data_IF_927403353045
#
_entry.id   IF_927403353045
#
_cell.length_a   1.000
_cell.length_b   1.000
_cell.length_c   1.000
_cell.angle_alpha   90.00
_cell.angle_beta   90.00
_cell.angle_gamma   90.00
#
_symmetry.space_group_name_H-M   'P 1'
#
loop_
_entity.id
_entity.type
_entity.pdbx_description
1 polymer ?
#
# COMPACT_ATOMS: atom_id res chain seq x y z
N UNK A 1 11.26 28.62 3.05
CA UNK A 1 11.82 27.07 2.39
C UNK A 1 11.72 27.09 0.96
N UNK A 2 12.02 27.01 -0.16
CA UNK A 2 11.73 26.48 -1.21
C UNK A 2 11.25 25.45 -1.83
N UNK A 3 10.58 25.08 -1.96
CA UNK A 3 9.92 23.71 -2.65
C UNK A 3 10.09 23.36 -4.40
N UNK A 4 10.57 22.19 -4.91
CA UNK A 4 10.38 21.81 -6.10
C UNK A 4 9.62 20.54 -6.09
N UNK A 5 8.82 20.80 -7.58
CA UNK A 5 7.86 19.94 -8.01
C UNK A 5 8.58 19.37 -8.96
N UNK A 6 8.45 17.86 -9.12
CA UNK A 6 8.63 17.07 -10.98
C UNK A 6 7.41 16.21 -11.11
N UNK A 7 6.26 16.39 -11.70
CA UNK A 7 4.76 15.56 -12.24
C UNK A 7 6.01 14.44 -13.01
N UNK A 8 4.64 13.55 -12.56
CA UNK A 8 4.77 12.35 -13.46
C UNK A 8 3.63 11.48 -13.54
N UNK A 9 3.35 10.48 -14.40
CA UNK A 9 2.73 9.43 -14.79
C UNK A 9 2.88 8.22 -14.47
N UNK A 10 1.96 7.52 -13.73
CA UNK A 10 1.88 5.67 -13.52
C UNK A 10 0.74 5.54 -14.09
N UNK A 11 0.87 4.53 -15.38
CA UNK A 11 0.06 3.72 -16.05
C UNK A 11 -0.20 2.31 -15.70
N UNK A 12 -1.56 1.91 -16.21
CA UNK A 12 -2.13 0.30 -15.39
C UNK A 12 -2.73 -0.13 -16.64
N UNK A 13 -1.92 -1.60 -17.11
CA UNK A 13 -2.02 -2.15 -17.92
C UNK A 13 -3.69 -2.83 -17.85
N UNK A 14 -4.48 -2.59 -16.39
CA UNK A 14 -5.46 -2.82 -16.26
C UNK A 14 -6.23 -2.18 -15.24
N UNK A 15 -7.59 -2.24 -14.56
CA UNK A 15 -7.94 -1.21 -13.61
C UNK A 15 -7.60 -1.75 -12.14
N UNK A 16 -7.04 -0.96 -11.38
CA UNK A 16 -6.56 -1.22 -10.20
C UNK A 16 -7.30 -1.25 -9.02
N UNK A 17 -8.88 -1.65 -9.08
CA UNK A 17 -9.49 -1.62 -8.00
C UNK A 17 -11.06 -1.62 -9.04
N UNK A 18 -12.17 -2.04 -8.00
CA UNK A 18 -13.43 -1.88 -8.18
C UNK A 18 -14.14 -0.47 -8.54
N UNK A 19 -13.30 0.62 -7.73
CA UNK A 19 -14.08 2.20 -7.16
C UNK A 19 -13.03 2.76 -8.62
N UNK A 20 -12.30 2.34 -9.30
CA UNK A 20 -11.71 2.83 -10.27
C UNK A 20 -11.61 2.58 -11.69
N UNK A 21 -12.37 3.61 -12.45
CA UNK A 21 -11.81 3.19 -14.07
C UNK A 21 -10.85 3.40 -14.27
N UNK A 22 -9.57 4.18 -13.80
CA UNK A 22 -8.37 4.99 -14.65
C UNK A 22 -7.18 3.74 -14.51
N UNK A 23 -6.55 4.48 -15.48
CA UNK A 23 -5.56 3.90 -16.02
C UNK A 23 -4.00 4.98 -15.96
N UNK A 24 -4.64 5.69 -15.88
CA UNK A 24 -3.44 6.76 -15.83
C UNK A 24 -2.93 7.92 -14.71
N UNK A 25 -2.35 7.27 -13.60
CA UNK A 25 -2.37 7.75 -12.38
C UNK A 25 -1.13 9.15 -12.02
N UNK A 26 -1.90 10.42 -12.03
CA UNK A 26 -0.86 11.60 -11.66
C UNK A 26 -0.64 12.16 -10.54
N UNK A 27 0.49 11.85 -10.25
CA UNK A 27 1.34 12.44 -9.50
C UNK A 27 2.52 13.70 -9.23
N UNK A 28 2.77 14.02 -8.32
CA UNK A 28 4.41 14.51 -7.99
C UNK A 28 5.51 13.81 -7.40
N UNK A 29 6.58 14.13 -7.51
CA UNK A 29 7.41 14.36 -6.33
C UNK A 29 7.91 15.47 -6.27
N UNK A 30 8.22 15.96 -4.92
CA UNK A 30 8.63 16.99 -3.94
C UNK A 30 9.75 17.10 -3.67
N UNK A 31 10.56 17.86 -3.80
CA UNK A 31 11.94 18.34 -3.52
C UNK A 31 11.71 19.32 -2.52
N UNK A 32 12.60 19.02 -1.12
CA UNK A 32 13.14 20.63 -0.06
C UNK A 32 14.20 20.22 -0.03
N UNK A 33 15.51 20.92 0.02
CA UNK A 33 16.77 21.20 -0.06
C UNK A 33 17.05 20.08 -0.22
N UNK A 34 17.86 18.75 -0.04
CA UNK A 34 18.28 17.81 -0.18
C UNK A 34 17.52 16.74 -0.49
N UNK A 35 16.35 16.71 -0.11
CA UNK A 35 15.35 16.01 0.55
C UNK A 35 13.97 15.78 -0.93
N UNK A 36 13.74 14.46 -0.94
CA UNK A 36 12.58 14.48 -1.75
C UNK A 36 11.12 13.45 -1.24
N UNK A 37 10.45 13.76 -1.55
CA UNK A 37 8.75 13.45 -1.02
C UNK A 37 8.19 12.64 -2.17
N UNK A 38 7.13 12.13 -2.55
CA UNK A 38 6.23 11.46 -3.22
C UNK A 38 4.66 12.37 -3.13
N UNK A 39 4.04 12.63 -3.90
CA UNK A 39 2.53 13.41 -3.78
C UNK A 39 2.12 12.64 -4.79
N UNK A 40 0.69 11.32 -4.25
CA UNK A 40 0.44 10.47 -5.00
C UNK A 40 -1.25 10.54 -4.93
N UNK A 41 -2.29 11.40 -5.25
CA UNK A 41 -3.39 11.07 -4.36
C UNK A 41 -4.38 10.50 -5.25
N UNK A 42 -5.02 9.69 -4.82
CA UNK A 42 -6.23 9.02 -5.48
C UNK A 42 -8.02 9.40 -4.85
N UNK A 43 -8.29 10.67 -5.36
CA UNK A 43 -9.33 10.93 -5.65
C UNK A 43 -10.61 10.14 -5.52
N UNK A 44 -10.52 9.11 -5.87
CA UNK A 44 -11.82 8.01 -5.93
C UNK A 44 -11.55 7.34 -4.53
N UNK A 45 -10.80 7.34 -3.70
CA UNK A 45 -10.62 7.26 -2.52
C UNK A 45 -10.87 8.21 -1.05
N UNK A 46 -11.24 9.30 -1.60
CA UNK A 46 -11.55 10.51 -1.16
C UNK A 46 -10.37 11.18 -0.95
N UNK A 47 -9.01 11.65 -1.55
CA UNK A 47 -8.15 12.49 -1.17
C UNK A 47 -8.90 13.63 -1.95
N UNK A 48 -8.18 14.99 -2.10
CA UNK A 48 -8.06 15.96 -2.79
C UNK A 48 -7.44 15.39 -3.88
N UNK A 49 -7.54 16.17 -5.18
CA UNK A 49 -6.76 16.14 -6.47
C UNK A 49 -5.33 16.56 -6.70
N UNK A 50 -4.28 16.20 -7.27
CA UNK A 50 -3.20 16.75 -7.16
C UNK A 50 -2.93 18.23 -7.36
N UNK A 51 -4.09 18.82 -8.13
CA UNK A 51 -3.95 20.21 -8.37
C UNK A 51 -4.19 21.00 -7.28
N UNK A 52 -5.42 20.30 -6.72
CA UNK A 52 -5.14 21.19 -4.78
C UNK A 52 -4.46 20.59 -3.76
N UNK A 53 -3.76 19.42 -3.84
CA UNK A 53 -2.25 19.25 -3.51
C UNK A 53 -1.39 20.34 -3.60
N UNK A 54 -1.16 20.44 -4.94
CA UNK A 54 -0.14 21.01 -5.72
C UNK A 54 -0.44 23.01 -4.80
N UNK A 55 -1.49 23.21 -4.60
CA UNK A 55 -1.52 24.54 -4.74
C UNK A 55 -1.77 24.81 -2.73
N UNK A 56 -2.01 23.51 -1.93
CA UNK A 56 -2.27 23.27 -0.56
C UNK A 56 -0.59 23.09 -0.36
N UNK A 57 0.31 22.80 -1.04
CA UNK A 57 1.52 22.68 -0.99
C UNK A 57 2.49 23.67 -0.67
N UNK A 58 1.62 25.43 -1.75
CA UNK A 58 2.69 26.05 -1.27
C UNK A 58 1.81 26.94 -0.48
N UNK A 59 1.29 26.65 0.17
CA UNK A 59 0.15 27.27 1.12
C UNK A 59 -0.16 26.61 2.44
N UNK A 60 -0.64 26.45 2.90
CA UNK A 60 -1.16 26.15 4.69
C UNK A 60 -0.86 24.42 4.94
N UNK A 61 -0.36 23.97 3.92
CA UNK A 61 -0.56 22.21 3.86
C UNK A 61 -1.15 21.55 5.00
N UNK A 62 -2.84 22.01 4.83
CA UNK A 62 -3.89 21.37 5.45
C UNK A 62 -3.75 20.26 5.19
N UNK A 63 -3.49 19.36 3.71
CA UNK A 63 -4.18 18.16 3.56
C UNK A 63 -2.53 17.35 4.20
N UNK A 64 -3.33 15.93 4.50
CA UNK A 64 -2.50 15.05 5.32
C UNK A 64 -1.75 14.59 4.32
N UNK A 65 -2.12 14.25 3.07
CA UNK A 65 -0.82 13.79 2.11
C UNK A 65 0.23 14.62 1.47
N UNK A 66 -0.22 16.07 1.75
CA UNK A 66 0.98 17.33 1.35
C UNK A 66 2.02 16.92 2.83
N UNK A 67 1.33 16.99 3.77
CA UNK A 67 2.09 16.82 5.19
C UNK A 67 3.11 15.65 5.23
N UNK A 68 2.65 14.63 5.30
CA UNK A 68 3.57 13.01 4.75
C UNK A 68 4.58 13.25 3.66
N UNK A 69 4.14 13.72 2.79
CA UNK A 69 4.96 14.05 1.64
C UNK A 69 6.11 14.86 1.80
N UNK A 70 6.01 16.28 2.68
CA UNK A 70 7.12 16.77 3.02
C UNK A 70 8.03 16.63 4.22
N UNK A 71 7.24 15.54 5.08
CA UNK A 71 7.68 14.79 6.06
C UNK A 71 8.60 13.69 5.97
N UNK A 72 8.31 12.97 4.37
CA UNK A 72 9.11 11.86 3.82
C UNK A 72 10.45 12.67 3.27
N UNK A 73 10.01 13.80 2.26
CA UNK A 73 11.17 14.97 2.03
C UNK A 73 11.93 15.65 3.32
N UNK A 74 11.83 16.18 4.62
CA UNK A 74 12.48 15.83 5.15
C UNK A 74 13.65 15.01 6.33
N UNK A 75 12.96 13.92 6.48
CA UNK A 75 14.02 12.65 6.72
C UNK A 75 14.61 11.85 5.74
N UNK A 76 14.50 11.73 4.19
CA UNK A 76 15.19 11.63 3.09
C UNK A 76 16.31 12.93 3.06
N UNK A 77 16.23 14.00 3.13
CA UNK A 77 17.09 15.32 2.96
C UNK A 77 17.88 14.95 4.40
N UNK A 78 17.57 14.86 5.44
CA UNK A 78 18.65 14.83 6.67
C UNK A 78 19.45 13.61 5.99
N UNK A 79 18.93 12.37 5.30
CA UNK A 79 19.99 11.19 5.41
C UNK A 79 21.04 11.43 4.21
N UNK A 80 20.39 12.54 3.15
CA UNK A 80 21.21 12.99 2.26
C UNK A 80 22.34 13.95 2.59
N UNK A 81 21.91 14.39 3.39
CA UNK A 81 22.79 15.26 3.79
C UNK A 81 24.14 14.73 4.87
N UNK A 82 23.55 13.85 4.93
CA UNK A 82 24.94 13.27 6.06
C UNK A 82 25.62 12.13 5.03
N UNK A 83 24.70 11.94 3.73
CA UNK A 83 25.53 10.89 3.01
C UNK A 83 25.48 9.56 2.84
N UNK A 84 24.17 9.18 3.75
CA UNK A 84 23.65 7.45 4.44
C UNK A 84 22.66 7.73 3.46
N UNK A 85 22.24 5.90 3.63
CA UNK A 85 20.88 5.67 3.26
C UNK A 85 20.32 5.38 4.65
N UNK A 86 18.93 5.53 4.03
CA UNK A 86 17.78 5.23 5.09
C UNK A 86 17.66 4.17 5.73
N UNK A 87 18.18 2.94 4.68
CA UNK A 87 17.95 1.58 5.05
C UNK A 87 19.14 0.90 5.70
N UNK A 88 20.39 1.52 5.96
CA UNK A 88 21.28 1.30 6.70
C UNK A 88 21.06 1.10 8.08
N UNK A 89 21.19 -0.31 7.86
CA UNK A 89 20.97 -0.90 9.00
C UNK A 89 19.20 -1.38 10.04
N UNK A 90 18.58 -1.07 8.69
CA UNK A 90 16.98 -0.96 9.08
C UNK A 90 16.66 -2.72 8.30
N UNK A 91 15.68 -2.81 9.57
CA UNK A 91 15.39 -4.29 8.75
C UNK A 91 14.23 -4.35 8.24
N UNK A 92 13.63 -4.15 6.88
CA UNK A 92 12.23 -3.86 6.30
C UNK A 92 12.03 -5.28 5.94
N UNK A 93 10.20 -5.67 6.51
CA UNK A 93 9.44 -6.69 6.64
C UNK A 93 8.97 -7.46 5.28
N UNK A 94 8.64 -8.36 5.24
CA UNK A 94 8.70 -9.11 4.12
C UNK A 94 7.34 -8.27 3.18
N UNK A 95 7.03 -8.57 2.19
CA UNK A 95 5.85 -7.85 1.69
C UNK A 95 4.97 -9.26 0.86
N UNK A 96 3.65 -9.13 1.31
CA UNK A 96 2.56 -9.43 0.01
C UNK A 96 3.03 -9.22 -1.52
N UNK A 97 2.36 -10.44 -2.59
CA UNK A 97 2.09 -10.00 -3.54
C UNK A 97 0.87 -9.32 -3.82
N UNK A 98 0.81 -8.28 -4.26
CA UNK A 98 -0.34 -7.56 -5.10
C UNK A 98 -0.98 -8.16 -6.47
N UNK A 99 -2.13 -9.13 -6.37
CA UNK A 99 -2.40 -9.98 -7.36
C UNK A 99 -3.46 -9.06 -8.14
N UNK A 100 -3.47 -8.87 -9.23
CA UNK A 100 -4.40 -8.42 -10.22
C UNK A 100 -5.70 -8.83 -10.55
N UNK A 101 -6.50 -9.11 -9.58
CA UNK A 101 -7.36 -9.99 -10.15
C UNK A 101 -7.70 -11.11 -9.10
N UNK A 102 -8.56 -12.12 -9.01
CA UNK A 102 -8.24 -13.49 -9.01
C UNK A 102 -8.42 -14.25 -9.62
N UNK A 103 -6.89 -14.95 -10.29
CA UNK A 103 -6.52 -15.28 -10.97
C UNK A 103 -5.43 -16.71 -10.41
N UNK A 104 -5.55 -17.75 -11.22
CA UNK A 104 -4.32 -19.21 -11.08
C UNK A 104 -2.65 -18.21 -11.48
N UNK A 105 -2.99 -17.96 -12.62
CA UNK A 105 -1.75 -17.15 -13.05
C UNK A 105 -0.97 -16.47 -11.65
N UNK A 106 -1.92 -15.53 -11.67
CA UNK A 106 -0.86 -14.85 -10.07
C UNK A 106 -0.99 -15.63 -8.57
N UNK A 107 -0.92 -16.59 -8.68
CA UNK A 107 -0.91 -17.21 -7.40
C UNK A 107 0.66 -18.40 -8.10
N UNK A 108 0.48 -18.70 -9.15
CA UNK A 108 1.77 -19.55 -9.81
C UNK A 108 3.21 -18.39 -9.75
N UNK A 109 2.62 -17.14 -10.40
CA UNK A 109 4.16 -16.20 -10.11
C UNK A 109 4.14 -15.97 -8.39
N UNK A 110 2.97 -15.84 -7.80
CA UNK A 110 3.33 -15.64 -6.49
C UNK A 110 3.76 -16.57 -5.65
N UNK A 111 3.93 -17.84 -5.86
CA UNK A 111 4.43 -18.81 -5.47
C UNK A 111 5.88 -18.69 -5.97
N UNK A 112 6.23 -18.79 -7.25
CA UNK A 112 7.55 -18.66 -8.11
C UNK A 112 8.29 -17.52 -7.32
N UNK A 113 7.91 -16.69 -7.43
CA UNK A 113 8.19 -15.48 -6.21
C UNK A 113 8.52 -15.68 -4.88
N UNK A 114 8.40 -17.02 -4.29
CA UNK A 114 8.26 -16.92 -2.82
C UNK A 114 7.61 -16.21 -2.21
N UNK A 115 6.40 -15.86 -2.51
CA UNK A 115 5.25 -14.77 -1.94
C UNK A 115 4.43 -16.04 -0.72
N UNK A 116 3.98 -15.88 0.24
CA UNK A 116 3.50 -16.79 1.29
C UNK A 116 1.74 -15.86 1.50
N UNK A 117 1.83 -14.75 1.04
CA UNK A 117 0.82 -14.05 1.44
C UNK A 117 0.85 -13.09 -0.34
N UNK A 118 -0.79 -13.31 -0.81
CA UNK A 118 -1.19 -12.36 -1.68
C UNK A 118 -2.34 -11.15 -0.87
N UNK A 119 -2.11 -9.94 -1.59
CA UNK A 119 -3.59 -9.41 -1.64
C UNK A 119 -4.33 -9.07 -2.72
N UNK A 120 -5.70 -9.33 -2.78
CA UNK A 120 -6.62 -9.12 -4.03
C UNK A 120 -7.65 -8.48 -3.65
N UNK A 121 -7.75 -7.57 -4.66
CA UNK A 121 -9.47 -6.91 -4.56
C UNK A 121 -10.59 -7.45 -5.06
N UNK A 122 -11.87 -7.96 -4.11
CA UNK A 122 -12.84 -8.28 -4.14
C UNK A 122 -14.53 -6.93 -4.24
N UNK A 123 -15.75 -7.76 -4.57
CA UNK A 123 -16.47 -6.62 -4.03
C UNK A 123 -17.31 -6.37 -5.44
N UNK A 124 -16.94 -6.73 -6.16
CA UNK A 124 -17.88 -7.01 -7.79
C UNK A 124 -18.83 -8.02 -7.78
N UNK A 125 -18.48 -9.06 -7.66
CA UNK A 125 -19.15 -10.54 -7.27
C UNK A 125 -19.01 -11.28 -6.38
N UNK A 126 -19.11 -10.92 -4.91
CA UNK A 126 -19.11 -11.19 -4.13
C UNK A 126 -18.63 -12.78 -3.68
N UNK A 127 -20.15 -13.46 -3.93
CA UNK A 127 -20.17 -14.74 -3.94
C UNK A 127 -18.71 -15.39 -5.25
N UNK A 128 -19.44 -15.37 -6.44
CA UNK A 128 -18.32 -16.15 -7.09
C UNK A 128 -16.52 -15.61 -7.10
N UNK A 129 -16.09 -14.30 -6.87
CA UNK A 129 -14.92 -14.03 -5.71
C UNK A 129 -14.51 -15.21 -5.01
N UNK A 130 -15.33 -15.30 -4.00
CA UNK A 130 -15.34 -16.34 -3.04
C UNK A 130 -15.01 -17.69 -3.05
N UNK A 131 -16.08 -18.20 -3.92
CA UNK A 131 -16.04 -19.20 -4.55
C UNK A 131 -14.77 -19.45 -5.06
N UNK A 132 -14.26 -18.49 -6.45
CA UNK A 132 -13.29 -18.83 -6.77
C UNK A 132 -12.06 -18.64 -5.89
N UNK A 133 -11.50 -18.22 -4.73
CA UNK A 133 -11.01 -17.60 -3.85
C UNK A 133 -10.91 -19.01 -2.86
N UNK A 134 -11.55 -19.80 -2.54
CA UNK A 134 -11.98 -20.69 -1.84
C UNK A 134 -11.34 -22.25 -2.76
N UNK A 135 -11.71 -22.46 -3.82
CA UNK A 135 -11.00 -23.13 -4.82
C UNK A 135 -9.80 -22.72 -5.17
N UNK A 136 -9.39 -21.87 -5.27
CA UNK A 136 -7.65 -21.01 -5.77
C UNK A 136 -6.64 -21.93 -4.59
N UNK A 137 -7.64 -21.50 -3.39
CA UNK A 137 -6.36 -21.69 -1.80
C UNK A 137 -6.24 -23.35 -1.45
N UNK A 138 -6.97 -24.25 -2.44
CA UNK A 138 -7.27 -25.41 -2.24
C UNK A 138 -5.99 -26.04 -2.91
N UNK A 139 -5.44 -25.67 -4.11
CA UNK A 139 -4.18 -25.71 -5.25
C UNK A 139 -2.93 -25.12 -4.47
N UNK A 140 -2.65 -24.12 -3.31
CA UNK A 140 -2.04 -23.03 -3.24
C UNK A 140 -2.27 -23.06 -2.04
N UNK A 141 -2.13 -24.26 -0.94
CA UNK A 141 -2.93 -24.32 0.89
C UNK A 141 -1.39 -23.09 1.25
N UNK A 142 -0.39 -23.14 1.40
CA UNK A 142 0.94 -22.54 1.77
C UNK A 142 0.80 -20.95 1.51
N UNK A 143 -0.25 -20.70 0.75
CA UNK A 143 -0.56 -18.89 0.40
C UNK A 143 -1.74 -18.33 1.37
N UNK A 144 -1.43 -17.79 1.67
CA UNK A 144 -2.76 -16.95 2.61
C UNK A 144 -3.13 -15.61 1.99
N UNK A 145 -4.53 -15.51 2.31
CA UNK A 145 -4.95 -14.25 1.35
C UNK A 145 -5.49 -13.13 2.18
N UNK A 146 -5.36 -12.11 2.12
CA UNK A 146 -6.08 -10.94 2.10
C UNK A 146 -6.69 -9.95 1.26
N UNK A 147 -8.42 -10.08 1.19
CA UNK A 147 -9.19 -9.80 0.27
C UNK A 147 -9.81 -8.51 0.62
N UNK A 148 -9.40 -7.33 0.23
CA UNK A 148 -9.55 -6.25 0.42
C UNK A 148 -11.11 -5.96 -0.65
N UNK A 149 -11.90 -5.50 -0.36
CA UNK A 149 -13.27 -5.24 -0.65
C UNK A 149 -14.10 -3.85 -0.88
N UNK A 150 -13.22 -2.87 -0.31
CA UNK A 150 -13.01 -1.48 -0.07
C UNK A 150 -14.27 -0.94 -0.14
N UNK A 151 -15.00 -1.59 1.15
CA UNK A 151 -16.34 -1.37 1.33
C UNK A 151 -17.61 -1.81 0.55
N UNK A 152 -17.57 -2.63 -0.56
CA UNK A 152 -18.22 -2.88 -1.61
C UNK A 152 -19.06 -4.27 -1.11
N UNK A 153 -18.62 -5.12 0.02
CA UNK A 153 -19.39 -6.16 0.39
C UNK A 153 -20.42 -5.99 1.22
N UNK A 154 -21.41 -6.94 1.75
CA UNK A 154 -22.46 -7.23 2.40
C UNK A 154 -21.94 -8.30 3.58
N UNK A 155 -21.73 -7.51 4.94
CA UNK A 155 -21.37 -8.62 6.17
C UNK A 155 -22.54 -9.43 6.45
N UNK A 156 -23.36 -9.44 6.14
CA UNK A 156 -24.33 -10.80 6.19
C UNK A 156 -24.10 -11.95 5.44
N UNK A 157 -24.16 -11.25 4.64
CA UNK A 157 -23.59 -12.32 2.96
C UNK A 157 -22.36 -12.76 3.34
N UNK A 158 -21.46 -11.59 3.05
CA UNK A 158 -19.68 -12.69 3.61
C UNK A 158 -19.86 -13.49 4.31
N UNK A 159 -21.08 -13.35 5.70
CA UNK A 159 -21.02 -14.27 6.52
C UNK A 159 -21.53 -15.30 6.31
N UNK A 160 -22.93 -15.42 5.55
CA UNK A 160 -23.28 -16.45 5.17
C UNK A 160 -22.68 -17.66 4.92
N UNK A 161 -21.40 -16.85 3.47
CA UNK A 161 -20.44 -17.89 2.46
C UNK A 161 -19.49 -18.24 3.84
N UNK A 162 -18.68 -17.40 4.35
CA UNK A 162 -17.83 -17.48 5.02
C UNK A 162 -18.05 -18.90 6.41
N UNK A 163 -19.60 -19.04 6.97
CA UNK A 163 -19.49 -19.53 7.86
C UNK A 163 -20.12 -21.25 7.52
N UNK A 164 -19.94 -21.23 5.74
CA UNK A 164 -20.03 -22.79 5.00
C UNK A 164 -18.48 -23.44 4.65
N UNK A 165 -17.22 -22.40 5.34
CA UNK A 165 -16.27 -23.25 4.74
C UNK A 165 -15.60 -23.67 6.23
N UNK A 166 -14.38 -24.78 6.24
CA UNK A 166 -14.12 -25.45 7.13
C UNK A 166 -12.95 -25.05 7.73
N UNK A 167 -12.54 -24.97 9.17
CA UNK A 167 -11.91 -24.22 9.67
C UNK A 167 -10.47 -24.04 9.37
N UNK A 168 -10.14 -25.33 8.35
CA UNK A 168 -8.52 -24.95 7.65
C UNK A 168 -8.70 -24.33 6.11
N UNK A 169 -9.51 -24.39 5.72
CA UNK A 169 -10.43 -22.85 4.55
C UNK A 169 -9.91 -21.66 5.12
N UNK A 170 -10.74 -21.42 6.72
CA UNK A 170 -10.69 -20.23 7.00
C UNK A 170 -9.32 -20.02 6.95
N UNK A 171 -8.26 -20.59 7.69
CA UNK A 171 -6.97 -20.54 7.89
C UNK A 171 -6.18 -19.63 7.01
N UNK A 172 -6.82 -20.42 5.68
CA UNK A 172 -6.03 -19.87 4.27
C UNK A 172 -6.46 -18.57 4.11
N UNK A 173 -7.23 -17.33 4.69
CA UNK A 173 -7.33 -15.98 4.96
C UNK A 173 -6.66 -15.73 5.64
N UNK A 174 -5.71 -14.29 5.61
CA UNK A 174 -5.16 -13.90 6.85
C UNK A 174 -6.15 -12.63 7.08
N UNK A 175 -6.78 -12.14 6.88
CA UNK A 175 -7.98 -11.21 7.16
C UNK A 175 -9.11 -10.49 5.73
N UNK A 176 -10.08 -10.53 6.16
CA UNK A 176 -10.77 -9.25 5.07
C UNK A 176 -10.61 -7.98 5.12
N UNK A 177 -10.26 -7.11 4.18
CA UNK A 177 -10.12 -5.78 4.33
C UNK A 177 -11.14 -5.10 4.01
N UNK A 178 -12.00 -3.94 5.35
CA UNK A 178 -13.11 -2.88 4.63
C UNK A 178 -14.21 -3.71 4.21
N UNK A 179 -14.41 -4.61 4.76
CA UNK A 179 -15.80 -5.79 4.17
C UNK A 179 -17.28 -4.65 3.91
N UNK A 180 -17.20 -3.99 4.45
CA UNK A 180 -18.43 -2.81 4.43
C UNK A 180 -17.88 -1.37 4.88
N UNK A 181 -18.66 -0.43 4.75
CA UNK A 181 -18.53 0.82 5.64
C UNK A 181 -18.40 0.42 6.99
N UNK A 182 -17.43 0.59 7.30
CA UNK A 182 -16.78 0.64 9.15
C UNK A 182 -18.14 1.00 9.99
N UNK A 183 -18.36 -0.22 10.62
CA UNK A 183 -19.49 -0.66 11.51
C UNK A 183 -18.95 -1.79 12.38
N UNK A 184 -18.25 -1.39 13.59
CA UNK A 184 -18.20 -2.67 14.43
C UNK A 184 -19.06 -3.84 14.77
N UNK A 185 -20.27 -3.53 14.74
CA UNK A 185 -21.04 -4.50 15.40
C UNK A 185 -21.46 -5.12 14.14
N UNK A 186 -21.14 -4.79 12.79
CA UNK A 186 -21.69 -5.23 11.62
C UNK A 186 -19.99 -6.47 11.12
N UNK A 187 -18.57 -6.12 11.58
CA UNK A 187 -17.88 -6.84 11.07
C UNK A 187 -17.49 -8.00 12.63
N UNK A 188 -18.39 -7.71 13.33
CA UNK A 188 -18.41 -8.59 14.45
C UNK A 188 -18.38 -9.96 13.91
N UNK A 189 -18.53 -11.14 14.13
CA UNK A 189 -18.81 -11.78 14.29
C UNK A 189 -18.58 -12.55 12.52
N UNK A 190 -17.45 -12.52 11.80
CA UNK A 190 -17.13 -13.01 10.63
C UNK A 190 -16.03 -13.75 11.37
N UNK A 191 -16.07 -14.79 10.35
CA UNK A 191 -15.06 -16.53 11.18
C UNK A 191 -13.70 -16.14 10.79
N UNK A 192 -12.99 -14.98 10.36
CA UNK A 192 -12.44 -14.55 9.84
C UNK A 192 -11.38 -12.94 10.38
N UNK A 193 -10.03 -12.79 10.60
CA UNK A 193 -10.28 -11.56 11.13
C UNK A 193 -10.34 -10.08 10.22
N UNK A 194 -10.78 -9.20 10.42
CA UNK A 194 -11.22 -8.28 9.79
C UNK A 194 -9.79 -7.07 9.70
N UNK A 195 -9.69 -6.31 8.70
CA UNK A 195 -8.50 -5.15 8.60
C UNK A 195 -9.43 -3.68 8.25
N UNK A 196 -8.89 -2.68 8.84
CA UNK A 196 -9.31 -1.48 8.94
C UNK A 196 -8.36 -0.73 8.24
N UNK A 197 -8.60 -0.08 6.77
CA UNK A 197 -7.91 1.08 6.02
C UNK A 197 -8.46 2.15 5.94
N UNK A 198 -9.89 2.43 5.99
CA UNK A 198 -10.71 3.62 5.97
C UNK A 198 -10.94 4.12 7.04
N UNK A 199 -11.47 3.41 7.66
CA UNK A 199 -12.05 3.83 8.92
C UNK A 199 -11.66 3.92 10.67
N UNK A 200 -9.64 3.62 10.20
CA UNK A 200 -9.30 3.81 11.28
C UNK A 200 -9.35 4.63 12.78
N UNK A 201 -9.59 5.72 11.87
CA UNK A 201 -9.33 7.48 13.09
C UNK A 201 -11.00 7.01 14.02
N UNK A 202 -11.84 5.83 13.94
CA UNK A 202 -13.39 5.43 14.30
C UNK A 202 -12.75 3.81 14.94
N UNK A 203 -11.91 2.74 14.53
CA UNK A 203 -11.94 1.99 14.89
C UNK A 203 -11.92 1.59 16.08
N UNK A 204 -11.12 2.42 17.09
CA UNK A 204 -11.49 1.97 18.67
C UNK A 204 -10.84 0.65 19.28
N UNK A 205 -10.06 -0.53 18.18
CA UNK A 205 -9.77 -1.40 18.52
C UNK A 205 -10.72 -2.75 18.14
N UNK A 206 -11.42 -2.13 17.40
CA UNK A 206 -12.94 -3.15 16.72
C UNK A 206 -12.42 -4.16 15.76
N UNK A 207 -11.37 -3.60 15.20
CA UNK A 207 -10.82 -4.71 14.52
C UNK A 207 -9.27 -5.44 14.95
N UNK A 208 -9.08 -6.54 14.10
CA UNK A 208 -8.17 -7.50 14.23
C UNK A 208 -6.67 -6.85 14.04
N UNK A 209 -6.77 -5.96 13.12
CA UNK A 209 -5.82 -5.48 12.08
C UNK A 209 -5.88 -4.11 11.41
N UNK A 210 -4.90 -3.30 11.86
CA UNK A 210 -5.10 -2.15 11.25
C UNK A 210 -3.96 -1.74 9.86
N UNK A 211 -4.45 -1.30 8.70
CA UNK A 211 -3.65 -0.99 7.40
C UNK A 211 -3.36 0.20 7.57
N UNK A 212 -1.92 0.43 7.32
CA UNK A 212 -1.34 1.62 8.01
C UNK A 212 -0.76 2.18 6.25
N UNK A 213 -1.37 3.32 5.81
CA UNK A 213 -0.15 3.75 4.91
C UNK A 213 0.23 5.36 4.97
N UNK A 214 1.83 4.96 4.98
CA UNK A 214 2.86 6.24 5.43
C UNK A 214 2.54 7.40 4.62
N UNK A 215 2.03 7.18 3.45
CA UNK A 215 2.03 8.62 2.40
C UNK A 215 0.60 9.40 3.19
N UNK A 216 -0.31 8.93 3.97
CA UNK A 216 -1.48 9.86 5.08
C UNK A 216 -1.44 9.56 5.73
N UNK A 217 -0.83 8.72 6.30
CA UNK A 217 -0.88 8.52 8.24
C UNK A 217 0.58 8.07 8.73
N UNK A 218 0.46 8.43 10.59
CA UNK A 218 1.88 8.05 10.99
C UNK A 218 1.58 6.45 11.50
N UNK A 219 2.64 5.53 11.93
CA UNK A 219 2.41 4.46 12.65
C UNK A 219 2.95 4.72 14.05
N UNK A 220 1.50 4.47 14.49
CA UNK A 220 1.33 4.49 15.73
C UNK A 220 2.69 3.88 16.52
N UNK A 221 3.10 4.10 17.83
CA UNK A 221 3.99 2.96 18.58
C UNK A 221 3.73 2.69 19.25
N UNK A 222 2.17 2.37 19.88
CA UNK A 222 1.97 1.39 20.46
C UNK A 222 0.55 0.81 20.36
N UNK A 223 0.36 -0.37 20.02
CA UNK A 223 -0.95 -0.68 19.83
C UNK A 223 -0.97 -2.49 19.98
N UNK A 224 -2.37 -2.92 20.48
CA UNK A 224 -2.60 -4.47 20.78
C UNK A 224 -2.77 -4.79 19.29
N UNK A 225 -3.40 -4.31 18.47
CA UNK A 225 -3.63 -4.70 17.39
C UNK A 225 -2.51 -5.15 16.14
N UNK A 226 -2.89 -5.88 15.12
CA UNK A 226 -1.64 -6.48 14.08
C UNK A 226 -1.48 -5.02 13.53
N UNK A 227 -0.28 -4.40 13.22
CA UNK A 227 -0.20 -3.77 11.98
C UNK A 227 0.56 -4.22 10.68
N UNK A 228 -0.42 -3.70 9.54
CA UNK A 228 0.01 -4.32 7.87
C UNK A 228 0.28 -2.30 8.03
N UNK A 229 1.73 -2.42 7.25
CA UNK A 229 2.10 -1.25 6.72
C UNK A 229 1.71 -1.65 4.81
N UNK A 230 1.48 -0.41 4.40
CA UNK A 230 1.23 -0.86 2.87
C UNK A 230 2.01 0.59 2.15
N UNK A 231 2.68 0.55 1.04
CA UNK A 231 2.45 1.47 0.22
C UNK A 231 0.81 1.90 -0.49
N UNK A 232 0.32 3.16 -1.14
CA UNK A 232 -0.58 3.95 -1.89
C UNK A 232 -0.60 3.37 -2.93
N UNK A 233 -0.25 2.63 -3.46
CA UNK A 233 0.24 2.19 -5.03
C UNK A 233 0.69 3.58 -5.74
N UNK A 234 1.78 3.92 -5.04
CA UNK A 234 2.10 5.44 -5.42
C UNK A 234 3.19 4.90 -6.01
N UNK A 235 4.40 6.09 -6.34
CA UNK A 235 5.28 6.04 -7.18
C UNK A 235 6.43 5.21 -6.38
N UNK A 236 7.64 4.46 -6.81
CA UNK A 236 8.22 3.80 -5.96
C UNK A 236 9.26 4.62 -4.85
N UNK A 237 8.99 5.64 -5.06
CA UNK A 237 9.72 6.85 -4.24
C UNK A 237 8.65 6.90 -2.73
N UNK A 238 7.09 6.31 -2.75
CA UNK A 238 6.74 6.22 -1.82
C UNK A 238 6.19 4.99 -1.25
N UNK A 239 6.57 4.25 -2.42
CA UNK A 239 7.24 2.69 -1.53
C UNK A 239 8.34 2.86 -1.10
N UNK A 240 9.51 2.89 -1.23
CA UNK A 240 10.57 2.53 -0.13
C UNK A 240 10.31 3.62 0.96
N UNK A 241 9.26 4.89 0.96
CA UNK A 241 8.99 5.58 2.20
C UNK A 241 8.19 4.85 3.07
N UNK A 242 7.32 4.10 2.55
CA UNK A 242 6.54 2.77 3.28
C UNK A 242 7.14 1.81 3.90
N UNK A 243 8.31 1.37 3.20
CA UNK A 243 9.10 0.29 3.17
C UNK A 243 9.96 0.40 4.86
N UNK A 244 10.69 1.88 4.72
CA UNK A 244 11.67 2.67 5.40
C UNK A 244 10.44 2.54 7.08
N UNK A 245 9.64 3.24 7.11
CA UNK A 245 8.82 3.56 8.25
C UNK A 245 8.14 2.27 8.18
N UNK A 246 7.93 1.28 7.86
CA UNK A 246 7.51 0.02 8.50
C UNK A 246 8.62 -0.94 9.22
N UNK A 247 9.99 -0.18 8.28
CA UNK A 247 11.34 -1.08 8.80
C UNK A 247 11.56 -0.62 10.15
N UNK A 248 11.75 1.11 9.95
CA UNK A 248 12.43 1.80 11.54
C UNK A 248 11.18 1.69 12.78
N UNK A 249 9.75 1.33 12.64
CA UNK A 249 8.66 1.10 13.72
C UNK A 249 9.15 -0.24 13.70
N UNK A 250 9.61 -1.39 13.41
CA UNK A 250 10.22 -2.88 13.82
C UNK A 250 8.83 -3.46 13.68
N UNK A 251 7.93 -3.15 12.92
CA UNK A 251 6.77 -4.29 12.23
C UNK A 251 7.34 -5.32 11.46
N UNK A 252 7.03 -6.81 12.27
CA UNK A 252 6.92 -7.65 12.33
C UNK A 252 5.94 -8.70 11.08
N UNK A 253 4.52 -8.26 11.09
CA UNK A 253 3.74 -8.67 10.16
C UNK A 253 4.54 -8.48 8.26
N UNK A 254 3.84 -9.81 7.77
CA UNK A 254 3.91 -9.32 6.32
C UNK A 254 3.09 -7.98 5.63
N UNK A 255 3.84 -6.87 5.33
CA UNK A 255 3.33 -5.85 5.12
C UNK A 255 2.79 -5.80 3.01
N UNK A 256 2.19 -4.61 2.82
CA UNK A 256 2.24 -4.32 1.28
C UNK A 256 3.08 -3.05 0.69
N UNK A 257 4.29 -3.18 0.94
CA UNK A 257 5.41 -2.45 0.42
C UNK A 257 5.80 -2.06 -1.10
N UNK A 258 5.24 -2.92 -2.27
CA UNK A 258 5.45 -3.12 -2.85
C UNK A 258 4.23 -3.08 -4.18
N UNK A 259 4.20 -2.09 -4.75
CA UNK A 259 3.02 -1.87 -5.35
C UNK A 259 3.59 -1.59 -7.17
N UNK A 260 4.62 -1.47 -7.29
CA UNK A 260 5.00 -0.75 -8.79
C UNK A 260 4.46 -1.93 -10.10
N UNK A 261 5.25 -3.32 -9.94
CA UNK A 261 4.54 -4.26 -10.64
C UNK A 261 2.96 -4.03 -11.23
N UNK A 262 2.16 -3.44 -10.65
CA UNK A 262 0.80 -2.99 -11.04
C UNK A 262 0.72 -1.98 -12.27
N UNK A 263 2.02 -1.50 -12.23
CA UNK A 263 2.59 -0.59 -13.23
C UNK A 263 3.03 -0.84 -14.35
N UNK A 264 3.21 -0.20 -15.50
CA UNK A 264 4.15 -0.20 -16.51
C UNK A 264 5.33 0.03 -16.03
N UNK A 265 6.65 -0.61 -16.14
CA UNK A 265 7.91 -0.50 -15.95
C UNK A 265 8.01 0.97 -16.28
N UNK A 266 8.71 1.97 -15.46
CA UNK A 266 9.51 3.37 -15.72
C UNK A 266 10.76 2.82 -14.97
N UNK A 267 12.05 3.93 -15.19
CA UNK A 267 13.36 3.78 -14.53
C UNK A 267 13.49 3.95 -13.03
N UNK A 268 12.55 4.36 -12.27
CA UNK A 268 12.33 4.08 -10.58
C UNK A 268 11.68 2.72 -10.58
N UNK A 269 10.93 2.00 -10.86
CA UNK A 269 10.09 0.69 -10.87
C UNK A 269 11.24 -0.21 -11.34
N UNK A 270 12.14 -0.25 -11.88
CA UNK A 270 13.41 -0.39 -12.74
C UNK A 270 14.67 -0.88 -11.42
N UNK A 271 14.78 0.38 -10.88
CA UNK A 271 15.90 0.37 -9.85
C UNK A 271 15.44 -0.83 -8.14
N UNK A 272 13.85 -0.83 -8.41
CA UNK A 272 13.34 -1.65 -7.41
C UNK A 272 13.17 -3.32 -7.70
N UNK A 273 13.47 -3.25 -8.81
CA UNK A 273 13.94 -4.71 -9.65
C UNK A 273 12.62 -5.53 -9.90
N UNK A 274 12.43 -6.76 -9.80
CA UNK A 274 11.41 -7.09 -9.66
C UNK A 274 10.72 -7.15 -8.58
N UNK A 275 9.38 -7.68 -8.42
CA UNK A 275 8.84 -8.04 -7.54
C UNK A 275 9.44 -9.27 -6.31
N UNK A 276 9.50 -9.07 -5.41
CA UNK A 276 9.89 -10.34 -4.51
C UNK A 276 9.52 -10.23 -2.98
N UNK A 277 9.21 -11.15 -2.10
CA UNK A 277 8.47 -10.96 -0.60
C UNK A 277 9.36 -10.32 0.01
N UNK A 278 10.68 -10.08 -0.08
CA UNK A 278 12.21 -9.18 0.37
C UNK A 278 12.65 -7.97 -0.47
N UNK A 279 12.12 -6.64 0.59
CA UNK A 279 12.20 -5.47 -0.49
C UNK A 279 14.12 -5.27 -0.71
N UNK A 280 14.25 -5.31 -1.55
CA UNK A 280 15.46 -4.94 -1.98
C UNK A 280 15.76 -3.17 -2.07
N UNK A 281 16.00 -2.04 -1.33
CA UNK A 281 16.24 -1.02 -1.15
C UNK A 281 17.05 -0.95 -2.96
N UNK A 282 16.67 0.38 -3.15
CA UNK A 282 17.60 0.92 -4.42
C UNK A 282 19.08 1.61 -3.90
N UNK A 283 19.88 1.42 -4.83
CA UNK A 283 21.19 2.30 -4.71
C UNK A 283 20.90 3.88 -4.44
N UNK A 284 21.91 4.10 -3.42
CA UNK A 284 22.28 5.50 -2.79
C UNK A 284 21.53 6.23 -1.89
N UNK A 285 21.03 7.34 -1.33
CA UNK A 285 21.40 8.01 -0.18
C UNK A 285 19.90 8.04 -0.37
N UNK A 286 19.62 8.57 1.15
CA UNK A 286 18.21 8.77 1.48
C UNK A 286 17.54 7.58 1.37
N UNK A 287 16.35 7.67 0.53
CA UNK A 287 15.31 6.72 -0.05
C UNK A 287 16.30 6.16 -1.41
N UNK A 288 17.09 6.49 -1.65
CA UNK A 288 18.04 5.90 -2.81
C UNK A 288 17.92 6.50 -4.05
N UNK A 289 18.13 5.83 -5.34
CA UNK A 289 17.09 6.67 -6.47
C UNK A 289 18.41 8.18 -7.00
N UNK A 290 19.50 7.78 -6.51
CA UNK A 290 20.75 9.29 -6.40
C UNK A 290 20.40 9.79 -7.93
N UNK A 291 20.90 9.00 -8.95
CA UNK A 291 21.04 9.36 -9.90
C UNK A 291 19.66 10.09 -10.98
N UNK A 292 18.77 8.83 -10.90
CA UNK A 292 17.52 9.57 -11.53
C UNK A 292 17.18 10.54 -11.22
N UNK A 293 16.93 10.84 -9.53
CA UNK A 293 16.67 12.35 -8.83
C UNK A 293 17.35 13.30 -9.73
N UNK A 294 18.40 13.21 -9.67
CA UNK A 294 19.99 14.67 -10.15
C UNK A 294 19.12 14.66 -11.44
N UNK A 295 18.48 13.91 -12.59
CA UNK A 295 18.42 13.74 -13.53
C UNK A 295 16.88 14.64 -14.05
N UNK A 296 16.22 14.48 -12.83
CA UNK A 296 14.74 14.88 -12.97
C UNK A 296 14.35 16.69 -13.77
N UNK A 297 13.24 16.94 -14.10
CA UNK A 297 12.78 18.03 -14.50
C UNK A 297 12.33 19.05 -13.73
N UNK A 298 13.44 19.64 -12.34
CA UNK A 298 12.57 20.37 -10.75
C UNK A 298 11.71 21.78 -11.15
N UNK A 299 10.65 22.10 -11.35
CA UNK A 299 9.79 23.33 -11.04
C UNK A 299 9.91 23.83 -9.89
N UNK A 300 10.26 24.94 -9.65
CA UNK A 300 9.75 25.52 -8.74
C UNK A 300 8.12 25.71 -8.14
N UNK A 301 7.73 25.52 -7.11
CA UNK A 301 6.53 24.80 -7.03
C UNK A 301 5.79 26.47 -6.58
#
# INVERSE_FOLDING_TARGET
>A
MSVWISRYELRSATRLGARTERRIYRGALVRVGEGFGCLHPWPELGDPTLEECLEDLKGPRKFRLVQRALYCAEIDGKAREKGVSLFEGVVVPKSHFLMVGISKEGLEEAAERGFSVVKVKAGRMVRDEMEKIRHLSSQWPNIRWRIDFNELANCEELRGILSRWERDELKRIDFVEDPSPFCPEDWAGLPVSVANDRGMARDGGASEVLVIKPAIEEIPRALSQRIVVTSYLDHPIGQCFAAYEAGKSGIKEICGLQSHGVFVANSFSEELGELSPVFLPPAGKGLGFSNLLKSMDWVKS
#
